data_IF_905052327390
#
_entry.id   IF_905052327390
#
_cell.length_a   1.000
_cell.length_b   1.000
_cell.length_c   1.000
_cell.angle_alpha   90.00
_cell.angle_beta   90.00
_cell.angle_gamma   90.00
#
_symmetry.space_group_name_H-M   'P 1'
#
loop_
_entity.id
_entity.type
_entity.pdbx_description
1 polymer ?
#
# COMPACT_ATOMS: atom_id res chain seq x y z
N UNK A 1 31.57 8.99 -13.40
CA UNK A 1 30.90 7.93 -13.76
C UNK A 1 29.39 8.53 -13.77
N UNK A 2 29.07 9.17 -14.86
CA UNK A 2 27.77 9.94 -14.93
C UNK A 2 26.70 8.87 -14.54
N UNK A 3 26.27 9.35 -13.37
CA UNK A 3 24.61 9.03 -13.02
C UNK A 3 23.99 8.40 -14.18
N UNK A 4 23.00 7.84 -14.27
CA UNK A 4 22.00 7.78 -15.37
C UNK A 4 21.18 8.47 -14.86
N UNK A 5 21.03 9.84 -16.19
CA UNK A 5 20.03 11.04 -15.71
C UNK A 5 18.63 9.67 -15.46
N UNK A 6 18.37 10.56 -14.44
CA UNK A 6 16.52 9.54 -14.24
C UNK A 6 15.83 9.87 -14.95
N UNK A 7 14.40 10.25 -15.17
CA UNK A 7 13.45 10.47 -15.88
C UNK A 7 13.27 12.02 -15.43
N UNK A 8 13.05 12.85 -16.17
CA UNK A 8 12.15 14.21 -15.46
C UNK A 8 11.09 14.00 -15.03
N UNK A 9 10.80 14.85 -14.38
CA UNK A 9 9.42 14.94 -13.18
C UNK A 9 8.26 15.75 -14.44
N UNK A 10 8.48 16.52 -15.58
CA UNK A 10 8.24 17.29 -16.31
C UNK A 10 7.34 15.53 -17.54
N UNK A 11 8.11 14.96 -17.60
CA UNK A 11 8.08 13.89 -18.73
C UNK A 11 6.66 12.67 -18.18
N UNK A 12 6.42 12.93 -16.72
CA UNK A 12 4.86 12.66 -16.33
C UNK A 12 3.45 13.38 -16.15
N UNK A 13 3.57 14.32 -16.78
CA UNK A 13 2.85 15.66 -16.85
C UNK A 13 1.52 15.34 -17.58
N UNK A 14 0.65 15.10 -17.77
CA UNK A 14 -0.74 14.93 -18.39
C UNK A 14 -0.40 12.91 -18.86
N UNK A 15 0.46 12.11 -18.18
CA UNK A 15 0.50 10.71 -18.73
C UNK A 15 -0.68 9.75 -18.25
N UNK A 16 -1.24 10.46 -17.10
CA UNK A 16 -2.40 9.77 -16.25
C UNK A 16 -3.60 9.56 -16.90
N UNK A 17 -4.15 8.20 -18.01
CA UNK A 17 -5.10 7.77 -18.47
C UNK A 17 -6.37 8.64 -17.82
N UNK A 18 -7.35 9.00 -18.36
CA UNK A 18 -8.38 9.73 -17.70
C UNK A 18 -8.84 8.61 -16.94
N UNK A 19 -9.22 8.72 -15.36
CA UNK A 19 -9.44 7.63 -14.48
C UNK A 19 -11.38 7.68 -14.61
N UNK A 20 -11.52 6.46 -14.27
CA UNK A 20 -12.85 5.75 -14.35
C UNK A 20 -13.33 5.34 -13.21
N UNK A 21 -14.35 5.12 -12.34
CA UNK A 21 -14.76 4.25 -11.25
C UNK A 21 -14.21 2.68 -11.68
N UNK A 22 -13.30 2.15 -11.34
CA UNK A 22 -12.55 1.29 -11.06
C UNK A 22 -14.02 -0.02 -11.33
N UNK A 23 -13.61 -1.36 -11.40
CA UNK A 23 -14.40 -2.46 -11.30
C UNK A 23 -14.20 -2.42 -9.12
N UNK A 24 -15.32 -2.78 -8.92
CA UNK A 24 -15.76 -3.07 -7.70
C UNK A 24 -16.71 -3.74 -6.85
N UNK A 25 -15.77 -5.15 -6.07
CA UNK A 25 -16.78 -5.77 -5.20
C UNK A 25 -17.79 -5.36 -4.15
N UNK A 26 -19.50 -5.54 -4.31
CA UNK A 26 -19.58 -4.35 -3.72
C UNK A 26 -19.70 -5.68 -2.25
N UNK A 27 -20.22 -4.54 -1.31
CA UNK A 27 -20.24 -5.05 0.57
C UNK A 27 -22.07 -5.79 0.24
N UNK A 28 -22.15 -7.02 0.96
CA UNK A 28 -23.13 -7.89 1.25
C UNK A 28 -23.52 -7.44 2.59
N UNK A 29 -22.76 -7.42 3.57
CA UNK A 29 -22.91 -7.02 4.92
C UNK A 29 -22.12 -6.71 5.67
N UNK A 30 -22.32 -5.37 6.65
CA UNK A 30 -21.97 -4.95 8.04
C UNK A 30 -21.72 -5.69 9.04
N UNK A 31 -20.38 -5.94 9.36
CA UNK A 31 -19.94 -6.79 10.69
C UNK A 31 -19.71 -5.89 11.73
N UNK A 32 -19.38 -4.31 11.49
CA UNK A 32 -19.41 -3.46 12.67
C UNK A 32 -17.92 -3.41 12.71
N UNK A 33 -17.52 -2.10 13.38
CA UNK A 33 -16.06 -1.68 13.33
C UNK A 33 -15.28 -2.27 14.19
N UNK A 34 -13.68 -2.74 13.71
CA UNK A 34 -12.56 -3.44 14.69
C UNK A 34 -11.68 -2.27 15.09
N UNK A 35 -12.26 -2.44 16.96
CA UNK A 35 -11.16 -1.87 17.87
C UNK A 35 -11.24 0.29 17.45
N UNK A 36 -10.67 0.74 18.25
CA UNK A 36 -10.73 2.22 18.59
C UNK A 36 -9.28 2.71 17.61
N UNK A 37 -9.00 2.70 16.61
CA UNK A 37 -8.11 3.25 15.86
C UNK A 37 -8.17 4.70 14.89
N UNK A 38 -7.30 5.41 14.69
CA UNK A 38 -7.54 6.62 13.95
C UNK A 38 -9.00 6.12 12.69
N UNK A 39 -7.92 5.43 11.47
CA UNK A 39 -8.67 5.05 10.71
C UNK A 39 -9.97 3.94 10.77
N UNK A 40 -10.00 3.86 11.75
CA UNK A 40 -11.52 3.04 12.36
C UNK A 40 -11.68 1.73 11.29
N UNK A 41 -11.14 0.84 10.96
CA UNK A 41 -11.62 0.06 9.81
C UNK A 41 -12.55 -0.77 10.31
N UNK A 42 -13.56 -1.26 9.09
CA UNK A 42 -15.06 -2.00 9.12
C UNK A 42 -14.92 -3.09 8.75
N UNK A 43 -15.24 -4.00 9.40
CA UNK A 43 -15.25 -6.01 9.10
C UNK A 43 -16.50 -5.43 7.72
N UNK A 44 -16.27 -5.83 6.70
CA UNK A 44 -17.36 -6.73 5.80
C UNK A 44 -17.44 -7.54 5.26
N UNK A 45 -18.52 -8.58 4.91
CA UNK A 45 -18.58 -9.40 3.90
C UNK A 45 -18.71 -8.88 2.25
N UNK A 46 -18.50 -9.15 1.53
CA UNK A 46 -18.48 -9.02 0.14
C UNK A 46 -18.90 -9.70 -0.70
N UNK A 47 -19.54 -9.53 -2.09
CA UNK A 47 -20.65 -10.28 -2.57
C UNK A 47 -19.62 -11.52 -3.26
N UNK A 48 -18.65 -11.58 -3.42
CA UNK A 48 -17.45 -12.64 -3.85
C UNK A 48 -17.04 -13.76 -2.28
N UNK A 49 -17.83 -14.11 -1.41
CA UNK A 49 -17.46 -14.30 -0.73
C UNK A 49 -16.45 -14.11 0.54
N UNK A 50 -15.63 -13.39 0.23
CA UNK A 50 -15.01 -13.08 1.31
C UNK A 50 -15.58 -11.97 2.13
N UNK A 51 -14.18 -11.92 3.98
CA UNK A 51 -14.14 -11.06 4.45
C UNK A 51 -13.36 -9.80 4.02
N UNK A 52 -13.78 -8.41 3.97
CA UNK A 52 -12.43 -7.09 4.17
C UNK A 52 -12.60 -6.55 5.51
N UNK A 53 -11.75 -6.13 5.83
CA UNK A 53 -11.35 -4.86 6.49
C UNK A 53 -11.74 -3.66 5.09
N UNK A 54 -12.35 -3.14 5.37
CA UNK A 54 -12.21 -1.46 4.93
C UNK A 54 -12.01 -0.51 5.40
N UNK A 55 -11.54 0.39 4.94
CA UNK A 55 -11.12 1.69 5.18
C UNK A 55 -12.01 2.87 4.18
N UNK A 56 -12.55 3.67 4.78
CA UNK A 56 -13.35 5.00 3.28
C UNK A 56 -12.73 6.83 4.26
N UNK A 57 -12.58 7.27 3.08
CA UNK A 57 -12.35 8.50 3.58
C UNK A 57 -13.16 9.30 4.04
N UNK A 58 -14.45 9.16 4.98
CA UNK A 58 -15.02 9.98 5.71
C UNK A 58 -14.56 9.96 6.75
N UNK A 59 -13.46 9.09 7.31
CA UNK A 59 -13.07 9.08 8.68
C UNK A 59 -11.91 10.09 8.98
N UNK A 60 -12.07 10.91 7.61
CA UNK A 60 -10.29 12.01 7.94
C UNK A 60 -11.38 13.48 7.38
N UNK A 61 -11.12 14.12 8.25
CA UNK A 61 -11.41 15.23 8.37
C UNK A 61 -10.88 16.13 7.40
N UNK A 62 -8.94 16.03 7.36
CA UNK A 62 -8.63 16.88 6.16
C UNK A 62 -8.33 16.00 4.48
N UNK A 63 -8.69 16.84 3.66
CA UNK A 63 -8.60 16.44 2.50
C UNK A 63 -7.15 15.75 2.07
N UNK A 64 -5.83 16.42 3.32
CA UNK A 64 -4.79 15.36 2.70
C UNK A 64 -4.60 14.20 3.38
N UNK A 65 -5.38 14.32 4.65
CA UNK A 65 -5.38 12.89 5.31
C UNK A 65 -6.28 11.58 4.87
N UNK A 66 -7.10 12.45 3.75
CA UNK A 66 -7.72 11.12 3.01
C UNK A 66 -6.86 10.42 1.91
N UNK A 67 -6.04 10.99 1.14
CA UNK A 67 -4.83 10.27 1.14
C UNK A 67 -4.32 9.08 1.07
N UNK A 68 -4.78 9.02 2.38
CA UNK A 68 -4.10 7.57 3.35
C UNK A 68 -4.52 6.57 2.61
N UNK A 69 -6.17 6.20 1.95
CA UNK A 69 -7.00 5.40 1.86
C UNK A 69 -6.53 5.21 0.48
N UNK A 70 -5.95 6.02 -0.29
CA UNK A 70 -5.33 5.46 -1.65
C UNK A 70 -3.92 5.27 -1.64
N UNK A 71 -3.33 5.40 -0.83
CA UNK A 71 -1.86 5.20 -0.61
C UNK A 71 -2.09 3.75 0.03
N UNK A 72 -3.06 3.12 1.12
CA UNK A 72 -3.49 1.92 1.25
C UNK A 72 -3.47 0.93 -0.09
N UNK A 73 -4.84 1.61 -0.88
CA UNK A 73 -4.61 0.79 -2.00
C UNK A 73 -3.27 0.65 -2.86
N UNK A 74 -2.62 1.82 -3.05
CA UNK A 74 -1.30 1.65 -3.84
C UNK A 74 -0.36 1.14 -3.75
N UNK A 75 -0.23 0.89 -2.40
CA UNK A 75 1.07 0.10 -1.60
C UNK A 75 1.00 -1.41 -1.86
N UNK A 76 -0.93 -1.68 -1.24
CA UNK A 76 -0.71 -3.16 -1.68
C UNK A 76 -0.65 -3.85 -2.62
N UNK A 77 -1.62 -3.18 -4.05
CA UNK A 77 -1.09 -3.86 -5.44
C UNK A 77 -0.11 -3.50 -6.40
N UNK A 78 0.70 -2.15 -5.87
CA UNK A 78 2.62 -2.74 -6.03
C UNK A 78 3.20 -3.54 -5.74
N UNK A 79 2.75 -4.04 -4.46
CA UNK A 79 3.42 -4.89 -3.67
C UNK A 79 3.31 -6.59 -4.15
N UNK A 80 1.92 -6.32 -4.66
CA UNK A 80 1.44 -7.47 -5.48
C UNK A 80 2.08 -7.45 -6.82
N UNK A 81 2.59 -6.68 -8.09
CA UNK A 81 3.24 -6.53 -8.98
C UNK A 81 4.43 -7.03 -8.61
N UNK A 82 5.46 -6.58 -7.33
CA UNK A 82 6.23 -7.13 -7.34
C UNK A 82 6.74 -8.64 -5.95
N UNK A 83 5.26 -8.88 -6.02
CA UNK A 83 5.74 -10.43 -5.13
C UNK A 83 5.52 -10.14 -3.69
N UNK A 84 5.27 -8.99 -3.03
CA UNK A 84 5.31 -8.10 -1.81
C UNK A 84 4.37 -9.38 -0.89
N UNK A 85 4.40 -9.75 0.35
CA UNK A 85 3.35 -10.11 1.02
C UNK A 85 2.52 -9.11 1.85
N UNK A 86 1.54 -8.40 0.98
CA UNK A 86 0.34 -7.39 1.65
C UNK A 86 -0.76 -8.58 1.29
N UNK A 87 -1.85 -8.20 1.97
CA UNK A 87 -2.90 -8.49 1.73
C UNK A 87 -4.09 -8.69 0.62
N UNK A 88 -4.34 -9.43 0.04
CA UNK A 88 -5.46 -8.94 -1.47
C UNK A 88 -6.17 -7.60 -1.15
N UNK A 89 -5.44 -6.56 -2.00
CA UNK A 89 -6.56 -5.17 -1.74
C UNK A 89 -7.95 -5.58 -2.72
N UNK A 90 -8.70 -4.97 -2.54
CA UNK A 90 -9.84 -4.56 -3.56
C UNK A 90 -10.63 -2.90 -3.39
N UNK A 91 -10.96 -3.00 -4.22
CA UNK A 91 -11.89 -1.70 -4.33
C UNK A 91 -13.54 -2.30 -3.82
N UNK A 92 -13.92 -1.56 -2.56
CA UNK A 92 -15.13 -2.41 -2.34
C UNK A 92 -16.28 -0.80 -2.19
N UNK A 93 -17.19 -1.51 -2.95
CA UNK A 93 -18.12 -0.68 -3.62
C UNK A 93 -18.93 -0.61 -2.40
N UNK A 94 -19.64 0.28 -1.86
CA UNK A 94 -20.46 0.62 -0.25
C UNK A 94 -22.18 0.74 -1.24
N UNK A 95 -22.99 -0.13 -0.93
CA UNK A 95 -23.97 0.03 -1.47
C UNK A 95 -25.11 1.43 -0.83
N UNK A 96 -25.89 2.04 -1.26
CA UNK A 96 -26.68 3.65 -1.09
C UNK A 96 -27.24 3.14 0.12
N UNK A 97 -28.34 1.72 0.35
CA UNK A 97 -28.95 1.20 1.83
C UNK A 97 -27.73 1.30 2.74
N UNK A 98 -26.38 1.33 3.10
CA UNK A 98 -25.15 1.64 4.25
C UNK A 98 -24.82 3.02 3.79
N UNK A 99 -25.67 4.51 3.44
CA UNK A 99 -25.02 5.48 3.48
C UNK A 99 -25.83 6.02 4.67
N UNK A 100 -25.14 6.64 5.74
CA UNK A 100 -25.57 7.34 6.60
C UNK A 100 -25.17 6.83 8.22
N UNK A 101 -24.62 5.35 8.01
CA UNK A 101 -24.59 4.62 8.87
C UNK A 101 -23.37 5.38 9.87
N UNK A 102 -23.62 4.80 10.47
CA UNK A 102 -22.52 5.81 12.03
C UNK A 102 -21.17 4.94 12.22
N UNK A 103 -20.47 5.23 11.59
CA UNK A 103 -18.81 4.71 11.64
C UNK A 103 -18.31 4.79 13.09
N UNK A 104 -18.19 5.78 13.48
CA UNK A 104 -17.87 6.27 14.92
C UNK A 104 -18.54 7.17 15.12
N UNK A 105 -18.71 7.81 16.75
CA UNK A 105 -19.97 8.90 17.14
C UNK A 105 -19.47 10.46 16.30
N UNK A 106 -20.05 10.80 15.78
CA UNK A 106 -20.44 11.80 14.52
C UNK A 106 -20.04 11.46 13.55
N UNK A 107 -19.47 10.89 12.96
CA UNK A 107 -19.29 10.40 11.55
C UNK A 107 -19.82 9.31 10.75
N UNK A 108 -20.67 9.52 9.95
CA UNK A 108 -21.39 8.76 8.73
C UNK A 108 -20.38 8.26 7.69
N UNK A 109 -20.96 7.25 7.19
CA UNK A 109 -20.35 6.45 6.18
C UNK A 109 -21.43 7.42 4.58
N UNK A 110 -20.37 7.50 3.91
CA UNK A 110 -20.99 8.36 2.62
C UNK A 110 -20.41 8.20 1.38
N UNK A 111 -19.36 7.63 1.41
CA UNK A 111 -18.48 7.30 0.36
C UNK A 111 -18.86 6.12 -0.09
N UNK A 112 -18.71 5.95 -1.20
CA UNK A 112 -19.87 5.22 -2.32
C UNK A 112 -18.47 3.80 -2.34
N UNK A 113 -17.07 4.09 -2.51
CA UNK A 113 -15.73 3.26 -2.75
C UNK A 113 -15.02 3.21 -1.71
N UNK A 114 -14.58 2.29 -0.57
CA UNK A 114 -13.84 1.74 0.61
C UNK A 114 -12.04 1.04 -0.51
N UNK A 115 -11.20 1.62 0.30
CA UNK A 115 -10.36 0.88 0.06
C UNK A 115 -10.74 -0.74 1.12
N UNK A 116 -10.34 -2.03 0.41
CA UNK A 116 -10.43 -3.46 1.14
C UNK A 116 -9.32 -4.21 1.22
N UNK A 117 -8.61 -4.46 2.54
CA UNK A 117 -7.87 -5.04 2.41
C UNK A 117 -8.57 -6.53 2.97
N UNK A 118 -8.19 -7.55 2.39
CA UNK A 118 -8.93 -9.37 2.37
C UNK A 118 -8.26 -9.49 4.00
N UNK A 119 -9.51 -9.84 4.48
CA UNK A 119 -9.43 -10.57 5.88
C UNK A 119 -8.68 -11.98 5.93
N UNK A 120 -7.86 -11.99 6.86
CA UNK A 120 -7.27 -13.24 7.41
C UNK A 120 -7.94 -13.49 8.40
N UNK A 121 -8.56 -14.78 8.27
CA UNK A 121 -9.80 -15.19 9.59
C UNK A 121 -9.08 -15.71 10.74
N UNK A 122 -7.70 -16.08 11.13
CA UNK A 122 -6.78 -15.88 12.54
C UNK A 122 -5.01 -15.52 11.96
N UNK A 123 -4.80 -14.51 12.83
CA UNK A 123 -4.37 -13.88 12.39
C UNK A 123 -3.84 -12.78 14.09
N UNK A 124 -2.43 -12.57 14.28
CA UNK A 124 -2.22 -11.74 15.50
C UNK A 124 -1.34 -10.44 14.45
N UNK A 125 -1.74 -9.62 15.18
CA UNK A 125 -0.89 -8.10 14.90
C UNK A 125 0.27 -8.20 15.76
N UNK A 126 1.78 -7.23 14.86
CA UNK A 126 2.36 -7.22 15.53
C UNK A 126 3.37 -5.80 15.02
N UNK A 127 3.87 -5.17 15.80
CA UNK A 127 4.71 -3.77 15.53
C UNK A 127 6.56 -4.35 15.90
N UNK A 128 6.62 -5.29 16.61
CA UNK A 128 7.96 -5.72 17.12
C UNK A 128 8.68 -6.49 16.01
N UNK A 129 9.39 -5.35 15.10
CA UNK A 129 9.84 -6.18 13.98
C UNK A 129 9.37 -7.33 13.18
N UNK A 130 10.26 -7.82 12.41
CA UNK A 130 9.44 -8.89 12.01
C UNK A 130 9.96 -10.11 12.60
N UNK A 131 8.70 -11.06 12.78
CA UNK A 131 9.12 -12.23 13.79
C UNK A 131 9.21 -13.34 12.87
N UNK A 132 9.51 -14.75 13.99
CA UNK A 132 9.21 -15.76 13.28
C UNK A 132 9.90 -15.84 11.39
N UNK A 133 11.12 -15.51 11.33
CA UNK A 133 11.74 -15.44 9.99
C UNK A 133 12.01 -16.78 9.14
N UNK A 134 12.32 -17.74 10.44
CA UNK A 134 13.13 -19.50 10.02
C UNK A 134 11.18 -20.12 9.69
N UNK A 135 10.32 -19.44 10.15
CA UNK A 135 9.15 -20.14 10.05
C UNK A 135 8.34 -20.07 8.68
N UNK A 136 7.97 -21.11 7.91
CA UNK A 136 7.12 -21.19 6.81
C UNK A 136 8.08 -19.97 5.48
N UNK A 137 7.97 -19.81 4.64
CA UNK A 137 8.04 -18.70 3.65
C UNK A 137 8.44 -17.54 4.16
N UNK A 138 8.95 -17.29 5.34
CA UNK A 138 9.25 -15.78 5.80
C UNK A 138 10.86 -15.21 5.73
N UNK A 139 11.50 -16.29 5.24
CA UNK A 139 12.64 -15.81 4.50
C UNK A 139 12.58 -15.09 3.30
N UNK A 140 11.53 -15.69 2.28
CA UNK A 140 10.81 -14.95 0.75
C UNK A 140 10.49 -13.81 1.43
N UNK A 141 8.76 -14.06 2.00
CA UNK A 141 7.53 -12.82 2.13
C UNK A 141 8.77 -11.46 2.75
N UNK A 142 9.55 -12.10 3.85
CA UNK A 142 10.41 -10.55 4.51
C UNK A 142 11.07 -9.66 3.72
N UNK A 143 11.88 -10.31 2.48
CA UNK A 143 12.34 -9.40 1.11
C UNK A 143 11.81 -8.67 0.58
N UNK A 144 9.68 -9.03 0.24
CA UNK A 144 9.22 -7.93 0.05
C UNK A 144 9.08 -6.88 0.76
N UNK A 145 8.66 -7.47 2.40
CA UNK A 145 8.48 -6.25 3.17
C UNK A 145 9.99 -5.17 3.32
N UNK A 146 10.86 -5.88 2.92
CA UNK A 146 12.08 -4.66 3.20
C UNK A 146 11.52 -3.87 1.79
N UNK A 147 11.11 -4.52 0.56
CA UNK A 147 11.18 -3.88 -0.95
C UNK A 147 10.32 -2.85 -0.98
N UNK A 148 9.08 -2.88 0.37
CA UNK A 148 7.81 -1.91 -0.29
C UNK A 148 7.80 -1.04 0.58
N UNK A 149 8.79 -1.27 1.83
CA UNK A 149 9.14 -0.48 2.56
C UNK A 149 9.95 1.19 2.49
N UNK A 150 10.77 0.41 1.41
CA UNK A 150 12.20 1.37 1.11
C UNK A 150 10.95 2.14 -0.49
N UNK A 151 10.85 1.30 -1.17
CA UNK A 151 9.92 2.02 -2.37
C UNK A 151 9.07 2.82 -2.32
N UNK A 152 7.81 3.23 -0.99
CA UNK A 152 6.79 3.71 -0.95
C UNK A 152 7.38 4.48 0.24
N UNK A 153 8.38 5.04 0.58
CA UNK A 153 9.50 5.36 1.91
C UNK A 153 8.37 5.02 3.16
N UNK A 154 8.04 4.10 3.72
CA UNK A 154 7.11 3.53 4.54
C UNK A 154 7.92 4.20 5.58
N UNK A 155 6.15 4.30 6.87
CA UNK A 155 6.66 4.62 8.35
C UNK A 155 5.32 3.84 9.17
N UNK A 156 5.62 3.60 10.47
CA UNK A 156 4.66 2.79 11.09
C UNK A 156 4.54 1.79 10.39
N UNK A 157 5.55 0.56 10.78
CA UNK A 157 5.53 -0.85 10.44
C UNK A 157 4.55 -1.67 11.58
N UNK A 158 3.92 -2.24 10.31
CA UNK A 158 3.02 -3.16 10.79
C UNK A 158 2.45 -4.37 10.66
N UNK A 159 2.74 -5.36 11.19
CA UNK A 159 2.99 -6.55 10.60
C UNK A 159 1.18 -7.49 10.64
N UNK A 160 0.72 -8.30 9.81
CA UNK A 160 0.19 -9.41 10.47
C UNK A 160 0.62 -11.24 10.37
N UNK A 161 0.37 -11.73 11.31
CA UNK A 161 1.09 -12.88 11.50
C UNK A 161 0.01 -14.49 11.29
N UNK A 162 -0.39 -14.46 10.28
CA UNK A 162 -1.58 -15.62 9.56
C UNK A 162 -0.71 -16.99 10.37
N UNK A 163 -1.77 -17.22 11.43
CA UNK A 163 -1.51 -18.24 12.24
C UNK A 163 -2.02 -19.91 11.75
N UNK A 164 -2.90 -20.06 10.58
CA UNK A 164 -3.46 -20.99 9.97
C UNK A 164 -2.09 -21.65 9.03
N UNK A 165 -1.36 -20.16 8.48
CA UNK A 165 -0.40 -20.90 7.57
C UNK A 165 0.75 -20.55 8.51
N UNK A 166 1.55 -21.02 9.31
CA UNK A 166 2.59 -21.22 10.46
C UNK A 166 3.29 -19.55 10.08
N UNK A 167 2.79 -18.47 10.93
CA UNK A 167 2.71 -17.54 11.27
C UNK A 167 3.49 -16.54 9.86
N UNK A 168 2.87 -16.81 8.82
CA UNK A 168 2.73 -16.39 7.20
C UNK A 168 2.65 -15.00 7.36
N UNK A 169 3.89 -13.89 7.35
CA UNK A 169 3.48 -12.79 7.45
C UNK A 169 3.07 -11.61 6.03
N UNK A 170 2.47 -11.18 6.60
CA UNK A 170 1.70 -10.00 5.99
C UNK A 170 1.52 -8.32 6.31
N UNK A 171 2.16 -7.38 5.49
CA UNK A 171 2.31 -6.03 5.50
C UNK A 171 1.38 -5.54 5.44
N UNK A 172 0.78 -4.96 6.32
CA UNK A 172 -0.80 -4.10 6.49
C UNK A 172 -0.64 -2.94 6.81
N UNK A 173 -1.46 -1.87 6.80
CA UNK A 173 -1.74 -0.78 7.56
C UNK A 173 -0.82 0.49 6.72
N UNK A 174 -0.82 0.89 5.16
CA UNK A 174 0.32 1.04 4.73
C UNK A 174 -0.28 2.58 4.93
N UNK A 175 -0.99 3.61 5.40
CA UNK A 175 -1.61 4.31 6.08
C UNK A 175 -0.73 6.20 5.38
N UNK A 176 0.02 5.75 6.26
CA UNK A 176 1.37 6.30 6.57
C UNK A 176 2.73 6.13 5.35
N UNK A 177 2.00 5.73 4.78
CA UNK A 177 3.55 5.49 3.70
C UNK A 177 3.39 6.44 2.61
N UNK A 178 4.48 6.79 2.39
CA UNK A 178 4.97 8.20 1.30
C UNK A 178 5.11 9.15 2.28
N UNK A 179 6.10 10.27 1.55
CA UNK A 179 6.81 10.92 2.55
C UNK A 179 5.73 12.18 2.27
N UNK A 180 5.90 12.83 3.43
CA UNK A 180 6.47 13.55 4.54
C UNK A 180 6.48 12.12 5.70
N UNK A 181 7.04 10.96 6.54
CA UNK A 181 7.38 10.20 7.47
C UNK A 181 6.03 10.28 8.14
N UNK A 182 5.22 9.46 8.65
CA UNK A 182 4.46 9.88 9.45
C UNK A 182 2.98 10.71 9.35
N UNK A 183 2.87 11.04 8.09
CA UNK A 183 2.24 11.59 7.81
C UNK A 183 1.26 10.89 6.53
N UNK A 184 -0.43 11.43 6.31
CA UNK A 184 -1.44 10.62 5.75
C UNK A 184 -1.36 10.68 4.28
N UNK A 185 -0.87 12.62 4.20
CA UNK A 185 -0.44 12.43 2.89
C UNK A 185 0.44 13.29 2.23
N UNK A 186 0.45 13.46 1.73
CA UNK A 186 1.80 13.81 0.36
C UNK A 186 1.56 14.91 -0.69
N UNK A 187 2.90 15.27 -1.60
CA UNK A 187 2.36 16.07 -2.13
C UNK A 187 3.59 16.26 -3.46
N UNK A 188 4.18 16.41 -4.91
CA UNK A 188 4.77 16.54 -5.46
C UNK A 188 5.93 17.55 -4.94
N UNK A 189 5.84 18.73 -4.40
CA UNK A 189 6.82 18.20 -3.42
C UNK A 189 7.88 17.68 -2.69
N UNK A 190 7.34 16.72 -1.97
CA UNK A 190 7.38 16.23 -0.81
C UNK A 190 8.20 15.03 -1.21
N UNK A 191 7.98 14.55 -2.48
CA UNK A 191 7.72 13.17 -3.36
C UNK A 191 9.67 13.62 -4.03
N UNK A 192 9.52 14.89 -5.19
CA UNK A 192 10.80 15.18 -4.63
C UNK A 192 11.88 15.42 -4.07
N UNK A 193 11.08 16.24 -3.19
CA UNK A 193 12.63 16.18 -2.09
C UNK A 193 13.40 15.03 -1.72
N UNK A 194 12.43 13.70 -1.49
CA UNK A 194 12.75 12.28 -0.85
C UNK A 194 13.16 11.49 -2.05
N UNK A 195 12.79 11.60 -3.14
CA UNK A 195 13.09 10.35 -4.21
C UNK A 195 14.64 9.52 -4.08
N UNK A 196 15.59 10.36 -3.79
CA UNK A 196 16.78 9.88 -3.78
C UNK A 196 17.16 9.31 -2.61
N UNK A 197 16.26 9.97 -1.22
CA UNK A 197 16.56 9.28 0.15
C UNK A 197 16.44 7.65 0.47
N UNK A 198 17.11 6.97 1.06
CA UNK A 198 16.25 5.28 1.79
C UNK A 198 15.73 5.52 2.59
N UNK A 199 15.04 5.00 2.48
CA UNK A 199 14.30 4.27 3.50
C UNK A 199 14.59 2.91 4.08
N UNK A 200 15.12 2.86 4.95
CA UNK A 200 15.17 1.25 5.49
C UNK A 200 14.47 0.87 6.72
N UNK A 201 14.00 -0.11 6.40
CA UNK A 201 13.17 -0.68 7.21
C UNK A 201 14.34 -1.08 8.72
N UNK A 202 13.63 -0.39 9.84
CA UNK A 202 14.65 -0.59 11.43
C UNK A 202 14.76 -2.00 11.36
N UNK A 203 14.50 -3.20 10.99
CA UNK A 203 15.02 -4.49 11.34
C UNK A 203 16.15 -5.16 10.71
N UNK A 204 16.68 -6.46 11.19
CA UNK A 204 17.57 -7.04 11.34
C UNK A 204 17.40 -7.68 9.92
N UNK A 205 18.61 -7.62 8.34
CA UNK A 205 18.44 -8.25 7.62
C UNK A 205 18.91 -9.43 6.94
N UNK A 206 19.49 -10.30 8.49
CA UNK A 206 20.26 -11.35 8.46
C UNK A 206 18.91 -12.44 8.41
N UNK A 207 19.22 -13.96 7.59
CA UNK A 207 18.95 -14.51 7.22
C UNK A 207 17.62 -14.69 6.10
N UNK A 208 17.21 -13.05 5.29
CA UNK A 208 16.83 -13.28 3.69
C UNK A 208 16.98 -13.95 3.03
N UNK A 209 16.00 -14.99 1.93
CA UNK A 209 16.19 -15.86 0.89
C UNK A 209 17.31 -15.00 -0.23
N UNK A 210 17.93 -15.80 -0.57
CA UNK A 210 18.90 -14.89 -1.12
C UNK A 210 18.35 -14.76 -2.80
N UNK A 211 17.41 -16.18 -3.49
CA UNK A 211 17.21 -15.74 -4.26
C UNK A 211 15.91 -15.02 -4.71
N UNK A 212 15.41 -14.91 -3.68
CA UNK A 212 14.30 -14.02 -3.43
C UNK A 212 14.36 -12.57 -3.35
N UNK A 213 15.66 -11.86 -3.06
CA UNK A 213 16.57 -11.00 -3.02
C UNK A 213 16.75 -10.37 -4.43
N UNK A 214 17.51 -11.38 -5.16
CA UNK A 214 17.80 -11.25 -6.31
C UNK A 214 16.53 -11.26 -7.36
N UNK A 215 15.38 -12.07 -6.88
CA UNK A 215 13.88 -11.91 -7.82
C UNK A 215 13.45 -10.49 -7.69
N UNK A 216 12.88 -10.02 -6.14
CA UNK A 216 12.29 -8.92 -6.39
C UNK A 216 13.09 -7.89 -6.30
N UNK A 217 14.66 -7.46 -6.72
CA UNK A 217 15.63 -6.70 -6.70
C UNK A 217 15.20 -6.68 -8.60
N UNK A 218 15.18 -8.07 -9.36
CA UNK A 218 14.56 -7.68 -10.94
C UNK A 218 13.17 -7.09 -11.40
N UNK A 219 12.48 -7.87 -10.37
CA UNK A 219 10.74 -7.45 -10.36
C UNK A 219 10.74 -5.54 -10.25
N UNK A 220 11.48 -5.16 -9.10
CA UNK A 220 11.72 -3.71 -9.29
C UNK A 220 12.30 -3.19 -10.37
N UNK A 221 13.45 -3.29 -10.99
CA UNK A 221 14.32 -3.36 -12.29
C UNK A 221 12.92 -3.05 -13.49
N UNK A 222 12.46 -4.50 -13.15
CA UNK A 222 11.28 -4.01 -14.88
C UNK A 222 9.95 -3.56 -14.48
N UNK A 223 10.07 -2.93 -13.58
CA UNK A 223 8.47 -2.11 -13.39
C UNK A 223 8.51 -1.20 -13.99
N UNK A 224 7.99 -0.72 -15.27
CA UNK A 224 7.18 -0.67 -16.46
C UNK A 224 6.38 0.83 -15.53
N UNK A 225 6.77 2.29 -17.06
CA UNK A 225 6.29 3.46 -16.30
C UNK A 225 4.35 2.56 -16.71
N UNK A 226 4.34 2.18 -17.59
CA UNK A 226 2.78 1.15 -17.78
C UNK A 226 2.68 0.59 -16.77
N UNK A 227 2.87 -0.54 -16.60
CA UNK A 227 2.42 -1.58 -14.93
C UNK A 227 1.78 0.10 -13.54
N UNK A 228 3.17 0.74 -13.75
CA UNK A 228 3.29 2.15 -13.05
C UNK A 228 1.25 2.77 -13.01
N UNK A 229 1.69 3.41 -14.33
CA UNK A 229 0.11 4.03 -15.10
C UNK A 229 -0.88 2.88 -14.42
N UNK A 230 -1.16 1.38 -14.96
CA UNK A 230 -1.83 0.99 -14.98
C UNK A 230 -2.58 0.76 -13.39
N UNK A 231 -1.77 0.74 -12.79
CA UNK A 231 -2.12 0.68 -11.04
C UNK A 231 -2.71 1.84 -10.43
N UNK A 232 -2.14 3.09 -10.89
CA UNK A 232 -2.88 4.69 -10.92
C UNK A 232 -3.48 4.74 -11.06
N UNK A 233 -4.38 4.49 -11.96
CA UNK A 233 -5.74 4.63 -12.93
C UNK A 233 -6.83 3.82 -12.13
N UNK A 234 -6.20 2.80 -11.25
CA UNK A 234 -6.79 1.83 -10.50
C UNK A 234 -7.93 2.99 -9.64
N UNK A 235 -6.93 4.47 -8.86
CA UNK A 235 -7.34 4.96 -7.62
C UNK A 235 -8.98 5.61 -7.96
N UNK A 236 -9.67 5.34 -6.96
CA UNK A 236 -11.52 5.99 -7.75
C UNK A 236 -11.46 7.17 -8.02
N UNK A 237 -11.85 7.69 -8.77
CA UNK A 237 -12.22 9.50 -8.85
C UNK A 237 -12.55 9.78 -8.14
N UNK A 238 -13.29 9.12 -7.62
CA UNK A 238 -14.26 9.83 -6.51
C UNK A 238 -13.47 9.92 -5.06
N UNK A 239 -12.59 9.23 -5.13
CA UNK A 239 -11.39 9.49 -4.02
C UNK A 239 -10.64 10.90 -4.37
N UNK A 240 -11.28 11.54 -4.74
CA UNK A 240 -10.65 13.49 -4.73
C UNK A 240 -8.80 13.63 -4.84
N UNK A 241 -8.11 12.90 -5.05
CA UNK A 241 -6.74 12.70 -5.15
C UNK A 241 -6.91 13.22 -6.85
N UNK A 242 -6.06 14.18 -6.89
CA UNK A 242 -5.72 14.70 -8.08
C UNK A 242 -4.38 14.07 -9.34
N UNK A 243 -5.02 13.88 -10.24
CA UNK A 243 -4.35 12.91 -11.11
C UNK A 243 -3.06 13.75 -11.09
N UNK A 244 -2.66 14.76 -11.05
CA UNK A 244 -1.25 15.20 -11.19
C UNK A 244 -0.40 14.96 -10.09
N UNK A 245 -1.15 14.62 -8.47
CA UNK A 245 -0.44 13.87 -7.69
C UNK A 245 -0.16 12.60 -7.94
N UNK A 246 -1.16 11.65 -8.28
CA UNK A 246 -1.06 10.24 -8.84
C UNK A 246 0.45 10.20 -10.15
N UNK A 247 0.77 11.63 -10.92
CA UNK A 247 1.66 11.22 -12.19
C UNK A 247 3.08 11.77 -11.25
N UNK A 248 2.73 12.50 -9.74
CA UNK A 248 4.08 13.08 -9.13
C UNK A 248 4.14 11.71 -9.09
N UNK A 249 3.46 10.66 -8.13
CA UNK A 249 3.89 9.55 -7.72
C UNK A 249 4.59 8.78 -8.23
N UNK A 250 3.47 8.07 -9.43
CA UNK A 250 4.27 7.64 -10.57
C UNK A 250 5.69 7.96 -10.84
N UNK A 251 6.20 9.30 -11.34
CA UNK A 251 7.42 9.38 -11.49
C UNK A 251 8.20 9.13 -10.00
N UNK A 252 7.87 9.30 -8.91
CA UNK A 252 8.38 9.23 -8.11
C UNK A 252 8.56 7.35 -7.93
N UNK A 253 7.85 6.70 -7.83
CA UNK A 253 8.29 5.26 -7.85
C UNK A 253 9.37 5.11 -8.85
N UNK A 254 9.11 5.58 -9.96
CA UNK A 254 9.78 5.07 -11.32
C UNK A 254 11.31 5.31 -10.64
N UNK A 255 11.73 6.30 -10.62
CA UNK A 255 12.71 6.95 -10.11
C UNK A 255 13.58 5.94 -8.88
N UNK A 256 12.56 5.76 -8.12
CA UNK A 256 12.83 4.67 -6.43
C UNK A 256 13.36 3.08 -7.08
N UNK A 257 12.87 3.20 -7.93
CA UNK A 257 12.68 1.36 -8.17
C UNK A 257 14.29 0.80 -8.35
N UNK A 258 14.66 1.13 -9.26
CA UNK A 258 16.05 0.88 -9.50
C UNK A 258 16.71 0.93 -8.45
N UNK A 259 16.66 2.46 -7.63
CA UNK A 259 17.89 2.38 -6.46
C UNK A 259 17.20 1.36 -5.00
N UNK A 260 16.23 1.08 -5.01
CA UNK A 260 15.80 0.08 -4.26
C UNK A 260 15.93 -1.23 -4.26
N UNK A 261 16.31 -1.42 -5.63
CA UNK A 261 16.42 -2.77 -6.31
C UNK A 261 18.35 -2.85 -6.30
N UNK A 262 19.05 -2.12 -6.23
CA UNK A 262 20.46 -1.76 -5.84
C UNK A 262 20.86 -1.68 -4.69
N UNK A 263 19.81 -2.18 -3.45
CA UNK A 263 19.58 -1.88 -1.90
C UNK A 263 19.53 -3.13 -1.87
N UNK A 264 18.20 -3.97 -2.08
CA UNK A 264 18.38 -5.17 -1.95
C UNK A 264 19.27 -6.30 -2.73
N UNK A 265 20.51 -5.86 -3.61
CA UNK A 265 21.36 -6.36 -4.04
C UNK A 265 22.09 -6.11 -2.78
N UNK A 266 22.55 -5.17 -2.01
CA UNK A 266 23.70 -5.34 -1.20
C UNK A 266 23.47 -6.18 -0.07
N UNK A 267 22.01 -6.69 0.10
CA UNK A 267 21.62 -7.24 1.01
C UNK A 267 22.18 -8.94 0.89
N UNK A 268 22.89 -9.18 -0.42
CA UNK A 268 23.03 -10.26 -0.22
C UNK A 268 24.53 -10.99 0.59
N UNK A 269 25.26 -10.46 0.29
CA UNK A 269 26.41 -9.95 1.32
C UNK A 269 26.67 -10.67 2.25
#
# INVERSE_FOLDING_TARGET
MSRPIGVARSEWEGLLPKRKEPSAVPVVVLLGPVGATQAAPVRVTADDGFDYFIKVQDIFTSVRDRMSVATEMLVARFGSVIGAPTCDAAIIRIPDELHGEELRPGIKLDSSYAHGSRALDHCVEGRDGLQSRTRNSNRQRHVGVFAIYDLFYGSDPQWLYDTDNDRSTYSHDHGLYLPPAMNAGWTDQDLQREVGTPRLLPVPAHGLDQAELERVAAALRELSRAQILSVLAEVPQSWNVADTDLEALGWFLEQRAPAVAGRLDRLRS
#
